data_IF_489798581422
#
_entry.id   IF_489798581422
#
_cell.length_a   1.000
_cell.length_b   1.000
_cell.length_c   1.000
_cell.angle_alpha   90.00
_cell.angle_beta   90.00
_cell.angle_gamma   90.00
#
_symmetry.space_group_name_H-M   'P 1'
#
loop_
_entity.id
_entity.type
_entity.pdbx_description
1 polymer ?
#
# COMPACT_ATOMS: atom_id res chain seq x y z
N UNK A 1 9.26 20.78 4.24
CA UNK A 1 9.65 19.85 4.15
C UNK A 1 9.76 19.27 5.76
N UNK A 2 9.19 18.00 5.69
CA UNK A 2 8.89 17.38 7.27
C UNK A 2 10.48 16.94 7.63
N UNK A 3 11.03 16.36 8.60
CA UNK A 3 12.16 15.72 9.32
C UNK A 3 12.57 14.81 8.66
N UNK A 4 11.02 13.99 8.90
CA UNK A 4 10.73 12.57 8.43
C UNK A 4 11.50 12.66 7.04
N UNK A 5 10.37 12.94 6.00
CA UNK A 5 11.28 13.01 4.65
C UNK A 5 12.64 13.23 4.62
N UNK A 6 13.40 14.44 5.45
CA UNK A 6 14.56 14.34 5.39
C UNK A 6 15.58 13.20 5.82
N UNK A 7 15.05 12.45 6.62
CA UNK A 7 15.39 11.14 7.34
C UNK A 7 15.58 10.14 6.26
N UNK A 8 14.36 10.24 5.69
CA UNK A 8 14.47 8.82 4.38
C UNK A 8 14.81 9.27 3.60
N UNK A 9 15.64 10.41 3.15
CA UNK A 9 16.61 10.95 1.39
C UNK A 9 17.88 10.44 2.12
N UNK A 10 18.12 10.69 3.33
CA UNK A 10 19.78 10.12 3.49
C UNK A 10 19.35 8.53 3.93
N UNK A 11 18.77 7.60 4.56
CA UNK A 11 18.90 6.73 4.76
C UNK A 11 18.79 5.82 3.02
N UNK A 12 18.01 6.37 2.00
CA UNK A 12 17.81 5.62 0.47
C UNK A 12 18.95 5.01 0.17
N UNK A 13 20.28 5.50 0.36
CA UNK A 13 21.23 5.06 0.02
C UNK A 13 21.98 3.28 0.86
N UNK A 14 21.66 3.92 2.06
CA UNK A 14 21.69 3.06 2.30
C UNK A 14 20.89 1.44 2.65
N UNK A 15 19.90 1.35 2.38
CA UNK A 15 18.89 0.12 2.36
C UNK A 15 19.33 -1.00 1.09
N UNK A 16 20.13 -0.71 -0.02
CA UNK A 16 20.24 -1.63 -1.01
C UNK A 16 21.70 -2.88 -0.02
N UNK A 17 22.50 -1.80 0.85
CA UNK A 17 23.80 -2.49 1.20
C UNK A 17 23.21 -3.14 2.97
N UNK A 18 22.02 -2.75 3.71
CA UNK A 18 21.58 -3.34 5.22
C UNK A 18 20.73 -4.27 4.10
N UNK A 19 19.72 -4.30 3.11
CA UNK A 19 18.57 -5.22 2.62
C UNK A 19 18.88 -5.70 1.38
N UNK A 20 19.87 -5.93 0.57
CA UNK A 20 20.70 -6.49 -0.79
C UNK A 20 19.42 -5.95 -1.84
N UNK A 21 18.17 -6.98 -1.62
CA UNK A 21 17.11 -7.10 -2.22
C UNK A 21 16.13 -6.23 -2.36
N UNK A 22 16.60 -5.53 -1.40
CA UNK A 22 15.98 -3.85 -1.69
C UNK A 22 16.80 -2.93 -2.20
N UNK A 23 15.75 -2.27 -3.59
CA UNK A 23 16.69 -1.67 -4.28
C UNK A 23 15.73 -0.06 -3.74
N UNK A 24 14.96 -0.03 -3.64
CA UNK A 24 14.60 1.62 -3.04
C UNK A 24 13.29 1.13 -1.96
N UNK A 25 13.31 2.26 -1.05
CA UNK A 25 12.11 2.10 0.01
C UNK A 25 11.25 3.51 0.18
N UNK A 26 10.15 3.75 0.73
CA UNK A 26 9.64 5.02 0.97
C UNK A 26 8.76 4.45 1.74
N UNK A 27 8.43 5.48 2.90
CA UNK A 27 7.25 5.50 3.81
C UNK A 27 6.41 6.85 3.87
N UNK A 28 5.10 6.87 3.36
CA UNK A 28 4.17 7.78 3.49
C UNK A 28 4.00 8.66 4.67
N UNK A 29 4.34 9.94 4.81
CA UNK A 29 4.51 11.01 5.52
C UNK A 29 2.68 11.05 5.96
N UNK A 30 2.45 11.45 5.54
CA UNK A 30 0.58 11.66 5.49
C UNK A 30 -0.02 10.14 6.55
N UNK A 31 0.54 9.53 6.16
CA UNK A 31 -0.12 8.16 6.89
C UNK A 31 0.80 7.89 7.94
N UNK A 32 1.48 8.76 8.74
CA UNK A 32 1.96 9.22 9.88
C UNK A 32 3.59 8.09 9.83
N UNK A 33 4.35 7.72 8.74
CA UNK A 33 5.57 7.21 8.26
C UNK A 33 5.57 5.77 8.58
N UNK A 34 4.39 4.86 9.10
CA UNK A 34 4.53 3.27 9.71
C UNK A 34 3.53 2.41 8.72
N UNK A 35 2.08 3.51 8.60
CA UNK A 35 1.10 3.04 8.32
C UNK A 35 0.92 2.37 6.80
N UNK A 36 1.88 3.25 5.96
CA UNK A 36 1.95 2.80 4.32
C UNK A 36 3.08 2.85 3.52
N UNK A 37 3.57 2.01 3.07
CA UNK A 37 5.24 2.16 2.71
C UNK A 37 5.23 1.69 1.48
N UNK A 38 6.44 1.60 0.82
CA UNK A 38 6.34 1.27 -0.87
C UNK A 38 8.15 0.89 -1.35
N UNK A 39 8.11 -0.25 -2.02
CA UNK A 39 9.57 -0.33 -2.11
C UNK A 39 10.09 -1.19 -3.71
N UNK A 40 11.09 -0.98 -3.87
CA UNK A 40 11.46 -1.44 -5.17
C UNK A 40 12.32 -2.67 -4.62
N UNK A 41 12.18 -3.78 -5.34
CA UNK A 41 12.93 -4.64 -4.83
C UNK A 41 13.59 -5.69 -5.81
N UNK A 42 13.97 -6.65 -6.17
CA UNK A 42 14.84 -7.68 -7.01
C UNK A 42 14.13 -8.32 -7.24
N UNK A 43 13.26 -9.05 -8.26
CA UNK A 43 12.74 -10.25 -8.87
C UNK A 43 13.32 -11.01 -9.62
N UNK A 44 14.56 -11.83 -9.19
CA UNK A 44 15.55 -12.54 -9.92
C UNK A 44 15.06 -13.75 -10.29
N UNK A 45 13.98 -14.41 -9.47
CA UNK A 45 13.84 -15.87 -9.36
C UNK A 45 12.04 -15.23 -8.75
N UNK A 46 10.68 -16.28 -9.21
CA UNK A 46 9.58 -16.09 -8.90
C UNK A 46 9.16 -16.25 -7.29
N UNK A 47 8.69 -14.85 -6.84
CA UNK A 47 8.17 -14.51 -5.78
C UNK A 47 9.51 -14.20 -4.66
N UNK A 48 10.56 -13.90 -5.20
CA UNK A 48 11.38 -12.98 -4.23
C UNK A 48 11.11 -12.11 -3.38
N UNK A 49 10.19 -11.19 -4.37
CA UNK A 49 9.60 -10.06 -3.85
C UNK A 49 8.89 -10.12 -2.44
N UNK A 50 9.02 -11.97 -2.25
CA UNK A 50 7.88 -11.74 -1.00
C UNK A 50 9.02 -12.49 -0.06
N UNK A 51 9.95 -12.50 -0.18
CA UNK A 51 11.28 -12.32 0.93
C UNK A 51 11.52 -11.26 1.63
N UNK A 52 11.62 -10.18 0.65
CA UNK A 52 11.93 -9.03 1.01
C UNK A 52 11.18 -8.23 1.28
N UNK A 53 9.96 -8.48 1.22
CA UNK A 53 8.51 -8.10 2.17
C UNK A 53 8.52 -8.63 3.35
N UNK A 54 8.46 -10.18 3.54
CA UNK A 54 9.21 -10.33 4.90
C UNK A 54 10.37 -10.09 6.02
N UNK A 55 11.82 -9.23 4.84
CA UNK A 55 12.75 -8.91 5.65
C UNK A 55 11.91 -7.34 5.99
N UNK A 56 11.59 -7.00 5.28
CA UNK A 56 10.86 -5.46 5.43
C UNK A 56 10.37 -5.32 6.85
N UNK A 57 9.00 -6.34 6.98
CA UNK A 57 7.94 -6.31 7.57
C UNK A 57 8.73 -6.98 8.93
N UNK A 58 9.96 -7.44 9.02
CA UNK A 58 10.26 -8.37 10.23
C UNK A 58 12.01 -7.28 10.94
N UNK A 59 12.18 -6.38 9.86
CA UNK A 59 13.34 -5.30 10.52
C UNK A 59 13.18 -4.00 11.11
N UNK A 60 13.33 -4.10 12.35
CA UNK A 60 13.79 -3.11 13.24
C UNK A 60 12.18 -2.31 12.83
N UNK A 61 12.43 -0.60 13.17
CA UNK A 61 11.29 0.10 12.37
C UNK A 61 10.55 -0.16 11.38
N UNK A 62 11.02 -0.40 10.67
CA UNK A 62 10.01 -1.03 8.96
C UNK A 62 8.97 -2.03 9.42
N UNK A 63 9.49 -2.29 10.54
CA UNK A 63 8.30 -3.81 11.22
C UNK A 63 6.96 -2.93 11.23
N UNK A 64 7.12 -1.64 12.08
CA UNK A 64 5.51 -1.06 11.84
C UNK A 64 4.63 -0.34 10.96
N UNK A 65 5.43 -1.14 9.80
CA UNK A 65 4.77 -0.79 8.76
C UNK A 65 3.38 -1.38 8.09
N UNK A 66 2.13 -0.98 7.92
CA UNK A 66 0.84 -2.02 8.48
C UNK A 66 0.22 -2.33 6.57
N UNK A 67 0.70 -1.45 5.89
CA UNK A 67 0.43 -1.75 4.17
C UNK A 67 1.60 -1.55 3.26
N UNK A 68 2.44 -2.53 2.79
CA UNK A 68 3.33 -2.82 2.04
C UNK A 68 3.26 -3.17 0.22
N UNK A 69 3.52 -2.21 -0.35
CA UNK A 69 3.45 -2.04 -1.78
C UNK A 69 4.33 -2.06 -2.32
N UNK A 70 5.01 -2.95 -3.30
CA UNK A 70 6.40 -3.62 -3.65
C UNK A 70 6.08 -3.77 -5.11
N UNK A 71 7.17 -3.29 -6.38
CA UNK A 71 7.17 -3.57 -7.57
C UNK A 71 9.02 -4.03 -7.69
N UNK A 72 9.27 -4.58 -8.75
CA UNK A 72 10.55 -5.09 -9.40
C UNK A 72 10.85 -4.01 -10.59
N UNK A 73 10.13 -2.67 -10.60
CA UNK A 73 10.03 -1.49 -11.66
C UNK A 73 11.14 -0.22 -10.80
N UNK A 74 11.86 0.53 -11.41
CA UNK A 74 12.31 1.38 -10.64
C UNK A 74 11.26 2.55 -11.61
N UNK A 75 10.86 2.79 -10.40
CA UNK A 75 9.78 3.95 -10.54
C UNK A 75 9.57 4.95 -9.40
N UNK A 76 9.12 6.11 -9.28
CA UNK A 76 9.12 7.34 -8.30
C UNK A 76 8.56 6.83 -7.08
N UNK A 77 8.56 6.68 -5.81
CA UNK A 77 7.75 5.81 -4.95
C UNK A 77 7.47 7.36 -4.68
N UNK A 78 7.89 8.61 -4.58
CA UNK A 78 7.22 9.52 -3.38
C UNK A 78 6.41 10.20 -4.34
N UNK A 79 5.89 9.86 -5.54
CA UNK A 79 4.84 10.02 -6.10
C UNK A 79 3.41 9.17 -6.00
N UNK A 80 2.74 8.63 -4.99
CA UNK A 80 2.15 8.03 -4.90
C UNK A 80 1.00 7.67 -5.62
N UNK A 81 0.61 8.77 -6.08
CA UNK A 81 -0.70 8.29 -6.98
C UNK A 81 -0.23 7.54 -9.07
N UNK A 82 1.02 8.01 -9.19
CA UNK A 82 1.77 6.97 -10.22
C UNK A 82 2.40 5.84 -9.88
N UNK A 83 2.61 5.63 -8.53
CA UNK A 83 3.20 4.45 -7.96
C UNK A 83 1.65 3.80 -7.66
N UNK A 84 0.42 3.76 -7.46
CA UNK A 84 -0.45 3.14 -7.08
C UNK A 84 -1.14 2.73 -8.62
N UNK A 85 -1.21 3.84 -9.64
CA UNK A 85 -1.69 3.74 -10.82
C UNK A 85 -0.62 2.43 -11.39
N UNK A 86 0.67 2.58 -11.09
CA UNK A 86 1.31 1.45 -11.61
C UNK A 86 1.41 0.19 -10.90
N UNK A 87 0.99 0.00 -9.39
CA UNK A 87 0.76 -1.18 -8.98
C UNK A 87 -0.52 -1.74 -9.17
N UNK A 88 -1.45 -1.28 -9.53
CA UNK A 88 -3.15 -1.72 -10.12
C UNK A 88 -2.93 -2.32 -11.35
N UNK A 89 -2.16 -1.64 -12.15
CA UNK A 89 -2.12 -1.93 -13.63
C UNK A 89 -1.55 -3.27 -13.53
N UNK A 90 -0.61 -3.97 -12.42
CA UNK A 90 0.29 -5.03 -12.22
C UNK A 90 -0.23 -6.31 -11.51
N UNK A 91 -1.14 -6.10 -10.66
CA UNK A 91 -1.15 -6.96 -9.36
C UNK A 91 -2.68 -7.37 -10.21
N UNK A 92 -2.36 -8.78 -9.42
CA UNK A 92 -3.75 -9.80 -9.49
C UNK A 92 -3.96 -9.91 -8.15
N UNK A 93 -5.02 -9.78 -7.66
CA UNK A 93 -6.00 -9.69 -6.68
C UNK A 93 -6.01 -11.08 -5.91
N UNK A 94 -6.25 -11.67 -6.58
CA UNK A 94 -5.90 -13.29 -6.40
C UNK A 94 -4.76 -14.12 -5.78
N UNK A 95 -3.78 -13.70 -6.47
CA UNK A 95 -2.50 -14.00 -5.84
C UNK A 95 -1.45 -12.91 -5.71
N UNK A 96 -1.51 -11.60 -5.93
CA UNK A 96 -0.60 -10.92 -5.06
C UNK A 96 -1.07 -9.97 -4.07
N UNK A 97 -2.18 -10.22 -3.80
CA UNK A 97 -2.67 -9.43 -1.98
C UNK A 97 -2.29 -10.20 -1.29
N UNK A 98 -1.55 -9.80 -0.10
CA UNK A 98 -1.59 -11.03 0.87
C UNK A 98 -1.81 -10.55 2.22
N UNK A 99 -3.01 -10.85 3.09
CA UNK A 99 -3.08 -10.56 4.39
C UNK A 99 -2.66 -11.45 5.28
N UNK A 100 -2.03 -10.49 6.45
CA UNK A 100 -2.00 -11.34 7.40
C UNK A 100 -2.31 -10.78 8.79
N UNK A 101 -3.13 -11.50 9.69
CA UNK A 101 -4.05 -11.16 10.61
C UNK A 101 -3.29 -11.56 11.79
N UNK A 102 -3.41 -11.11 13.06
CA UNK A 102 -2.83 -11.83 14.04
C UNK A 102 -1.49 -11.46 14.42
N UNK A 103 -0.75 -10.11 13.95
CA UNK A 103 0.54 -9.80 14.51
C UNK A 103 0.94 -8.66 15.07
N UNK A 104 1.79 -8.53 15.53
CA UNK A 104 2.20 -7.51 16.48
C UNK A 104 2.30 -6.30 15.78
N UNK A 105 1.68 -4.96 16.21
CA UNK A 105 1.52 -3.54 15.52
C UNK A 105 1.94 -2.19 16.71
N UNK A 106 2.43 -1.28 15.93
CA UNK A 106 2.59 -0.11 17.05
C UNK A 106 1.25 0.35 17.82
N UNK A 107 1.93 0.50 18.98
CA UNK A 107 0.93 1.40 19.87
C UNK A 107 0.20 2.54 19.36
N UNK A 108 0.52 2.85 18.10
CA UNK A 108 -0.22 4.41 18.21
C UNK A 108 -0.98 3.51 16.73
N UNK A 109 -1.55 1.82 16.37
CA UNK A 109 -2.71 1.82 15.14
C UNK A 109 -3.50 1.35 16.05
N UNK A 110 -4.34 2.11 15.97
CA UNK A 110 -5.86 2.35 16.58
C UNK A 110 -6.74 1.88 15.88
N UNK A 111 -6.53 0.74 14.55
CA UNK A 111 -7.48 0.14 13.89
C UNK A 111 -7.54 -1.61 14.43
N UNK A 112 -6.70 -1.67 15.53
CA UNK A 112 -6.88 -3.35 15.96
C UNK A 112 -8.04 -3.04 17.29
N UNK A 113 -7.36 -3.85 17.63
CA UNK A 113 -9.18 -4.73 18.32
C UNK A 113 -8.31 -4.51 19.83
N UNK A 114 -7.41 -4.61 19.88
CA UNK A 114 -6.40 -4.79 20.99
C UNK A 114 -5.10 -3.73 20.68
N UNK A 115 -4.40 -3.22 22.00
CA UNK A 115 -3.02 -2.57 21.91
C UNK A 115 -1.77 -3.23 21.79
N UNK A 116 -1.22 -2.85 20.29
CA UNK A 116 0.08 -3.65 19.69
C UNK A 116 -0.32 -4.94 18.84
N UNK A 117 -1.80 -5.21 18.41
CA UNK A 117 -2.34 -6.29 17.54
C UNK A 117 -3.17 -5.85 16.55
N UNK A 118 -2.87 -6.22 15.59
CA UNK A 118 -3.89 -6.20 13.96
C UNK A 118 -2.80 -6.69 13.17
N UNK A 119 -3.52 -6.10 11.90
CA UNK A 119 -3.36 -7.02 10.52
C UNK A 119 -2.11 -6.53 9.82
N UNK A 120 -1.31 -7.11 8.85
CA UNK A 120 -0.39 -6.49 7.60
C UNK A 120 -1.04 -6.87 6.30
N UNK A 121 -0.83 -6.02 5.98
CA UNK A 121 -0.75 -6.19 4.30
C UNK A 121 0.20 -6.27 3.02
N UNK A 122 0.68 -7.28 2.33
CA UNK A 122 1.30 -6.72 1.33
C UNK A 122 0.64 -6.70 -0.31
N UNK A 123 0.70 -5.63 -1.26
CA UNK A 123 0.40 -6.07 -2.42
C UNK A 123 1.80 -5.73 -3.56
N UNK A 124 1.52 -6.96 -4.47
CA UNK A 124 2.56 -6.73 -5.39
C UNK A 124 2.21 -6.84 -6.44
N UNK A 125 3.01 -5.44 -7.25
CA UNK A 125 2.67 -4.93 -8.91
C UNK A 125 4.16 -5.26 -9.34
N UNK A 126 4.25 -6.67 -9.87
CA UNK A 126 5.21 -7.15 -10.46
C UNK A 126 5.38 -7.27 -11.90
N UNK A 127 6.41 -7.42 -13.05
CA UNK A 127 6.75 -7.39 -14.18
C UNK A 127 5.69 -6.32 -14.97
N UNK A 128 5.26 -6.98 -15.96
CA UNK A 128 4.22 -6.02 -16.99
C UNK A 128 2.86 -6.10 -16.56
N UNK A 129 2.27 -4.70 -16.88
CA UNK A 129 1.21 -4.72 -16.99
C UNK A 129 0.01 -5.89 -17.48
N UNK A 130 -0.99 -5.83 -16.58
CA UNK A 130 -1.80 -7.22 -16.50
C UNK A 130 -3.03 -6.81 -17.20
N UNK A 131 -3.35 -5.04 -16.83
CA UNK A 131 -4.70 -4.57 -17.54
C UNK A 131 -3.83 -3.40 -17.52
N UNK A 132 -5.29 -3.10 -18.47
CA UNK A 132 -5.34 -1.15 -18.61
C UNK A 132 -6.41 -0.97 -17.62
N UNK A 133 -6.50 0.27 -17.39
CA UNK A 133 -6.90 1.19 -16.00
C UNK A 133 -7.97 1.92 -16.54
N UNK A 134 -8.85 2.27 -16.24
CA UNK A 134 -9.77 3.22 -16.36
C UNK A 134 -9.42 4.63 -16.17
N UNK A 135 -9.32 5.70 -16.49
CA UNK A 135 -9.32 7.01 -16.23
C UNK A 135 -10.18 8.14 -15.89
N UNK A 136 -11.39 7.46 -15.84
CA UNK A 136 -12.99 8.77 -15.83
C UNK A 136 -13.76 7.32 -14.50
N UNK A 137 -14.78 7.21 -14.61
CA UNK A 137 -15.84 7.27 -13.87
C UNK A 137 -16.86 6.96 -14.83
N UNK A 138 -17.46 6.62 -15.49
CA UNK A 138 -18.74 6.54 -16.34
C UNK A 138 -19.40 5.48 -15.48
N UNK A 139 -20.68 6.44 -15.44
CA UNK A 139 -21.80 5.85 -14.53
C UNK A 139 -22.35 6.21 -13.64
N UNK A 140 -23.46 5.71 -13.08
CA UNK A 140 -24.28 6.36 -11.84
C UNK A 140 -23.25 5.86 -10.78
N UNK A 141 -22.65 6.76 -9.74
CA UNK A 141 -22.03 6.50 -8.49
C UNK A 141 -22.99 5.17 -7.96
N UNK A 142 -22.25 4.75 -7.06
CA UNK A 142 -23.51 3.24 -6.09
C UNK A 142 -24.24 4.56 -5.10
N UNK A 143 -24.88 3.36 -4.73
CA UNK A 143 -26.13 4.02 -4.18
C UNK A 143 -25.43 4.23 -2.47
N UNK A 144 -26.10 5.39 -2.28
CA UNK A 144 -25.46 6.14 -1.20
C UNK A 144 -24.40 6.76 -1.48
N UNK A 145 -23.58 6.90 -2.29
CA UNK A 145 -22.19 7.04 -2.70
C UNK A 145 -22.78 8.65 -2.83
N UNK A 146 -21.76 9.75 -3.09
CA UNK A 146 -21.40 11.00 -3.60
C UNK A 146 -20.19 10.85 -4.13
N UNK A 147 -19.95 12.63 -4.76
CA UNK A 147 -18.77 12.61 -5.33
C UNK A 147 -17.42 11.82 -5.55
N UNK A 148 -18.18 11.12 -6.96
CA UNK A 148 -16.96 10.29 -7.28
C UNK A 148 -15.91 11.14 -8.04
N UNK A 149 -14.70 10.77 -6.87
CA UNK A 149 -13.92 11.24 -7.95
C UNK A 149 -12.25 10.40 -8.66
N UNK A 150 -12.09 10.15 -9.52
CA UNK A 150 -10.76 9.37 -9.83
C UNK A 150 -9.61 10.49 -9.21
N UNK A 151 -9.22 9.27 -8.27
CA UNK A 151 -7.74 9.94 -7.49
C UNK A 151 -6.36 9.49 -8.71
N UNK A 152 -6.70 8.46 -9.16
CA UNK A 152 -5.50 7.99 -10.08
C UNK A 152 -6.36 6.71 -11.21
N UNK A 153 -5.58 6.62 -12.46
CA UNK A 153 -5.97 4.95 -13.42
C UNK A 153 -6.31 4.18 -12.66
N UNK A 154 -7.32 3.47 -12.41
CA UNK A 154 -7.58 2.21 -12.02
C UNK A 154 -8.18 2.76 -10.30
N UNK A 155 -8.17 3.91 -9.81
CA UNK A 155 -8.84 4.26 -8.40
C UNK A 155 -9.51 5.17 -8.22
N UNK A 156 -10.83 5.11 -7.58
CA UNK A 156 -12.27 5.88 -7.68
C UNK A 156 -12.30 6.04 -6.30
N UNK A 157 -12.69 7.51 -5.71
CA UNK A 157 -12.88 7.33 -4.16
C UNK A 157 -13.68 8.22 -4.08
N UNK A 158 -15.04 7.39 -3.41
CA UNK A 158 -16.67 7.77 -3.10
C UNK A 158 -16.70 8.34 -1.65
N UNK A 159 -17.86 9.92 -1.57
CA UNK A 159 -17.79 9.86 -0.76
C UNK A 159 -19.10 8.73 0.36
N UNK A 160 -18.89 8.46 1.13
CA UNK A 160 -20.04 7.48 2.10
C UNK A 160 -20.45 8.57 2.75
N UNK A 161 -21.82 7.54 3.68
CA UNK A 161 -22.12 8.06 4.79
C UNK A 161 -21.40 8.05 5.71
N UNK A 162 -21.63 8.71 6.84
CA UNK A 162 -20.35 9.13 8.17
C UNK A 162 -21.01 7.11 9.14
N UNK A 163 -19.80 6.95 9.43
CA UNK A 163 -20.08 5.18 9.74
C UNK A 163 -20.80 5.24 11.34
N UNK A 164 -20.97 6.43 11.93
CA UNK A 164 -22.00 6.20 12.66
C UNK A 164 -23.23 6.02 12.85
N UNK A 165 -23.71 6.56 11.36
CA UNK A 165 -25.21 6.62 10.65
C UNK A 165 -25.41 5.45 9.91
N UNK A 166 -24.27 4.67 9.35
CA UNK A 166 -24.24 3.03 8.54
C UNK A 166 -23.26 2.43 8.69
N UNK A 167 -23.18 1.87 9.68
CA UNK A 167 -22.26 0.81 9.91
C UNK A 167 -21.78 -0.15 8.67
N UNK A 168 -22.74 -0.37 7.77
CA UNK A 168 -22.76 -1.85 6.97
C UNK A 168 -22.56 -1.16 5.69
N UNK A 169 -22.49 -0.07 5.35
CA UNK A 169 -22.28 0.57 4.11
C UNK A 169 -21.58 -0.05 3.30
N UNK A 170 -20.47 0.14 3.86
CA UNK A 170 -18.81 -0.39 2.99
C UNK A 170 -18.97 -1.86 2.79
N UNK A 171 -19.46 -2.53 3.53
CA UNK A 171 -19.64 -4.14 2.99
C UNK A 171 -20.69 -4.09 1.97
N UNK A 172 -21.93 -3.62 2.22
CA UNK A 172 -23.31 -3.53 1.06
C UNK A 172 -22.55 -2.89 -0.25
N UNK A 173 -21.60 -1.61 -0.18
CA UNK A 173 -20.77 -1.17 -1.35
C UNK A 173 -19.99 -2.14 -2.08
N UNK A 174 -19.23 -3.11 -1.27
CA UNK A 174 -18.66 -4.39 -1.85
C UNK A 174 -19.25 -4.95 -2.70
N UNK A 175 -20.77 -5.36 -2.71
CA UNK A 175 -21.65 -6.46 -3.32
C UNK A 175 -22.28 -5.70 -4.83
N UNK A 176 -21.76 -4.58 -5.28
CA UNK A 176 -21.89 -3.96 -6.28
C UNK A 176 -20.93 -3.62 -7.53
#
# INVERSE_FOLDING_TARGET
FSLGNYLQELLRPIFPVVMPSVIDLWSYGDTGFHSLSAAVVKERYGREAMMSAFRILGEGQLSLTKFLMLTDQRVDLKNFKRFLEHILARCRWETDLFLFSNLSMDTLDYAGLEVNRGSKGVLMGLGKPVRDLAREWQGEPPPGSRDPIAFCPGCLVLGGPEYESDQEYSTNLAGH
#
